data_IF_377731026078
#
_entry.id   IF_377731026078
#
_cell.length_a   1.000
_cell.length_b   1.000
_cell.length_c   1.000
_cell.angle_alpha   90.00
_cell.angle_beta   90.00
_cell.angle_gamma   90.00
#
_symmetry.space_group_name_H-M   'P 1'
#
loop_
_entity.id
_entity.type
_entity.pdbx_description
1 polymer ?
#
# COMPACT_ATOMS: atom_id res chain seq x y z
N UNK A 1 -16.77 44.66 -18.43
CA UNK A 1 -16.67 43.96 -16.84
C UNK A 1 -15.43 43.23 -16.80
N UNK A 2 -14.38 42.98 -15.70
CA UNK A 2 -13.66 42.10 -15.80
C UNK A 2 -13.55 40.91 -15.05
N UNK A 3 -13.81 40.09 -15.95
CA UNK A 3 -13.83 38.75 -14.80
C UNK A 3 -13.13 38.23 -14.24
N UNK A 4 -12.65 38.60 -12.88
CA UNK A 4 -11.65 38.43 -12.05
C UNK A 4 -10.67 36.75 -12.07
N UNK A 5 -9.74 36.44 -12.87
CA UNK A 5 -9.32 35.51 -12.79
C UNK A 5 -8.88 35.09 -10.80
N UNK A 6 -9.27 34.41 -10.48
CA UNK A 6 -8.66 33.71 -9.15
C UNK A 6 -7.85 33.18 -9.24
N UNK A 7 -5.96 34.29 -8.64
CA UNK A 7 -4.79 33.37 -8.95
C UNK A 7 -4.68 32.15 -8.22
N UNK A 8 -4.30 31.17 -9.37
CA UNK A 8 -4.08 29.88 -9.03
C UNK A 8 -2.85 29.51 -8.51
N UNK A 9 -2.93 29.17 -7.38
CA UNK A 9 -1.68 29.52 -6.59
C UNK A 9 -0.70 28.13 -7.36
N UNK A 10 0.62 28.16 -7.84
CA UNK A 10 1.30 27.64 -8.13
C UNK A 10 2.79 27.13 -7.60
N UNK A 11 2.62 25.69 -8.00
CA UNK A 11 3.85 24.27 -7.25
C UNK A 11 4.70 23.91 -8.18
N UNK A 12 5.78 23.62 -8.32
CA UNK A 12 6.72 23.28 -9.23
C UNK A 12 6.05 21.72 -9.40
N UNK A 13 5.46 21.24 -8.50
CA UNK A 13 5.26 19.89 -8.41
C UNK A 13 3.74 19.63 -7.29
N UNK A 14 2.97 18.96 -7.86
CA UNK A 14 1.82 18.73 -6.55
C UNK A 14 1.74 17.20 -6.79
N UNK A 15 1.49 17.06 -5.69
CA UNK A 15 1.08 15.29 -5.05
C UNK A 15 -0.37 15.24 -4.18
N UNK A 16 -1.00 14.20 -5.24
CA UNK A 16 -2.45 14.27 -4.72
C UNK A 16 -2.86 12.91 -4.04
N UNK A 17 -2.81 13.11 -2.39
CA UNK A 17 -2.43 12.30 -1.04
C UNK A 17 -1.16 12.00 -0.81
N UNK A 18 -1.23 12.24 0.56
CA UNK A 18 -0.34 12.09 1.41
C UNK A 18 -0.49 10.99 2.01
N UNK A 19 -0.73 9.90 2.11
CA UNK A 19 -0.06 8.38 2.76
C UNK A 19 1.35 8.11 2.83
N UNK A 20 1.75 7.00 4.01
CA UNK A 20 3.10 7.04 3.98
C UNK A 20 3.79 6.46 2.52
N UNK A 21 3.44 5.77 1.53
CA UNK A 21 4.08 5.53 0.72
C UNK A 21 3.76 6.66 -0.68
N UNK A 22 3.48 7.62 -0.22
CA UNK A 22 2.89 9.06 -1.23
C UNK A 22 3.50 10.19 -1.31
N UNK A 23 4.26 10.18 0.35
CA UNK A 23 4.86 11.37 0.98
C UNK A 23 6.72 11.39 0.53
N UNK A 24 7.09 10.47 -0.17
CA UNK A 24 8.36 10.55 -0.65
C UNK A 24 9.06 11.27 -1.27
N UNK A 25 8.07 11.65 -2.49
CA UNK A 25 8.69 12.20 -3.90
C UNK A 25 8.61 13.89 -2.94
N UNK A 26 7.86 14.69 -2.73
CA UNK A 26 7.67 15.55 -2.05
C UNK A 26 9.33 15.82 -1.01
N UNK A 27 9.05 15.03 -0.21
CA UNK A 27 10.55 15.25 0.30
C UNK A 27 11.78 15.24 -0.25
N UNK A 28 12.14 14.33 -1.08
CA UNK A 28 13.24 14.26 -1.98
C UNK A 28 13.16 15.56 -2.62
N UNK A 29 12.22 15.39 -3.51
CA UNK A 29 12.48 16.89 -4.64
C UNK A 29 12.11 18.07 -3.09
N UNK A 30 11.83 18.31 -1.74
CA UNK A 30 12.43 19.55 -0.89
C UNK A 30 13.76 19.25 -0.25
N UNK A 31 14.13 18.07 -0.37
CA UNK A 31 15.72 18.34 -0.08
C UNK A 31 16.51 19.37 -0.96
N UNK A 32 16.20 19.80 -2.19
CA UNK A 32 16.30 21.57 -3.15
C UNK A 32 15.60 21.81 -2.52
N UNK A 33 16.01 23.20 -1.75
CA UNK A 33 15.34 24.42 -0.89
C UNK A 33 14.71 25.33 -2.19
N UNK A 34 14.97 25.15 -3.59
CA UNK A 34 14.47 26.17 -4.43
C UNK A 34 13.14 25.08 -5.51
N UNK A 35 12.89 23.87 -4.53
CA UNK A 35 11.48 23.01 -5.38
C UNK A 35 10.43 23.33 -4.43
N UNK A 36 9.66 23.65 -5.04
CA UNK A 36 7.74 24.08 -3.92
C UNK A 36 7.41 22.83 -4.71
N UNK A 37 7.18 21.89 -3.16
CA UNK A 37 6.10 20.82 -3.47
C UNK A 37 4.61 21.24 -2.74
N UNK A 38 3.36 20.96 -3.46
CA UNK A 38 2.42 20.79 -2.88
C UNK A 38 1.52 19.35 -2.65
N UNK A 39 1.91 18.97 -1.28
CA UNK A 39 1.17 17.75 -0.59
C UNK A 39 -0.71 18.12 -0.52
N UNK A 40 -1.17 17.13 -1.17
CA UNK A 40 -2.88 17.54 -0.53
C UNK A 40 -3.22 15.93 -0.13
N UNK A 41 -3.85 15.66 1.18
CA UNK A 41 -4.49 14.39 1.81
C UNK A 41 -5.42 14.85 2.40
N UNK A 42 -6.51 13.82 2.45
CA UNK A 42 -8.13 14.26 3.02
C UNK A 42 -8.04 13.83 4.63
N UNK A 43 -7.00 13.18 5.05
CA UNK A 43 -7.13 13.19 6.13
C UNK A 43 -6.26 13.98 7.08
N UNK A 44 -6.11 13.97 8.22
CA UNK A 44 -5.33 14.97 8.96
C UNK A 44 -4.06 15.68 8.62
N UNK A 45 -3.54 16.71 9.45
CA UNK A 45 -2.15 16.99 9.06
C UNK A 45 -1.12 16.60 10.13
N UNK A 46 -1.59 16.54 10.95
CA UNK A 46 -0.95 15.85 12.41
C UNK A 46 -1.11 14.49 12.83
N UNK A 47 -0.11 13.43 12.07
CA UNK A 47 -0.47 11.89 12.95
C UNK A 47 0.30 11.81 14.05
N UNK A 48 1.25 12.73 14.05
CA UNK A 48 2.04 12.30 15.50
C UNK A 48 1.78 12.49 16.31
N UNK A 49 0.40 13.74 16.62
CA UNK A 49 -0.25 14.04 18.03
C UNK A 49 -1.34 13.20 17.88
N UNK A 50 -1.48 12.20 17.24
CA UNK A 50 -3.06 11.33 17.53
C UNK A 50 -2.10 9.78 18.24
N UNK A 51 -2.56 10.08 19.63
CA UNK A 51 -2.16 8.50 20.45
C UNK A 51 -2.36 7.25 20.01
N UNK A 52 -3.44 7.01 19.05
CA UNK A 52 -4.24 5.87 18.74
C UNK A 52 -3.48 5.48 17.40
N UNK A 53 -3.05 6.45 16.77
CA UNK A 53 -1.89 6.27 15.59
C UNK A 53 -0.56 5.92 16.04
N UNK A 54 -0.25 6.29 17.00
CA UNK A 54 1.42 6.02 17.35
C UNK A 54 1.89 5.32 17.71
N UNK A 55 0.59 4.43 18.56
CA UNK A 55 0.64 3.31 19.72
C UNK A 55 0.46 1.99 19.23
N UNK A 56 1.16 1.69 19.06
CA UNK A 56 1.00 -0.53 18.50
C UNK A 56 -0.63 -1.04 18.36
N UNK A 57 -0.42 -1.05 19.38
CA UNK A 57 -1.75 -1.61 20.34
C UNK A 57 -3.18 -1.12 19.86
N UNK A 58 -3.38 0.05 19.26
CA UNK A 58 -4.79 0.67 18.97
C UNK A 58 -4.86 0.29 17.71
N UNK A 59 -4.03 -0.15 16.89
CA UNK A 59 -4.14 -0.29 15.25
C UNK A 59 -5.37 -0.69 14.71
N UNK A 60 -6.24 -1.75 16.08
CA UNK A 60 -7.87 -2.37 15.28
C UNK A 60 -8.75 -1.21 15.53
N UNK A 61 -8.48 0.03 16.47
CA UNK A 61 -9.43 1.04 16.93
C UNK A 61 -9.42 2.12 15.35
N UNK A 62 -8.59 1.99 14.57
CA UNK A 62 -7.96 2.61 13.70
C UNK A 62 -9.14 2.22 11.90
N UNK A 63 -9.39 1.04 12.25
CA UNK A 63 -10.20 0.35 10.71
C UNK A 63 -10.74 0.93 9.85
N UNK A 64 -12.02 2.23 10.76
CA UNK A 64 -12.85 3.29 9.84
C UNK A 64 -12.18 4.71 9.70
N UNK A 65 -10.92 4.70 9.99
CA UNK A 65 -10.70 6.15 10.54
C UNK A 65 -9.91 6.83 9.16
N UNK A 66 -9.90 7.28 8.70
CA UNK A 66 -10.02 8.67 7.29
C UNK A 66 -8.71 9.05 7.81
N UNK A 67 -7.43 9.15 8.15
CA UNK A 67 -6.59 9.51 9.17
C UNK A 67 -5.22 9.93 8.05
N UNK A 68 -4.57 11.14 8.72
CA UNK A 68 -3.24 11.34 7.61
C UNK A 68 -2.00 10.29 7.77
N UNK A 69 -1.31 10.05 6.32
CA UNK A 69 -0.50 9.28 6.60
C UNK A 69 -0.97 8.04 5.55
N UNK A 70 -2.25 7.98 5.78
CA UNK A 70 -2.95 7.14 4.98
C UNK A 70 -3.26 5.70 5.51
N UNK A 71 -2.95 4.76 4.80
CA UNK A 71 -2.82 3.04 5.19
C UNK A 71 -1.35 2.84 5.79
N UNK A 72 -0.94 3.28 6.32
CA UNK A 72 0.41 2.73 6.94
C UNK A 72 0.25 3.25 8.33
N UNK A 73 -0.56 4.15 8.67
CA UNK A 73 -0.63 4.64 9.78
C UNK A 73 -1.86 4.04 10.68
N UNK A 74 -2.31 3.04 10.11
CA UNK A 74 -2.93 1.90 10.62
C UNK A 74 -2.74 0.70 10.03
N UNK A 75 -1.92 0.33 9.33
CA UNK A 75 -1.43 -1.08 9.43
C UNK A 75 -1.20 -2.03 10.23
N UNK A 76 -0.68 -3.22 10.27
CA UNK A 76 -0.21 -3.97 11.11
C UNK A 76 1.71 -4.51 11.05
N UNK A 77 2.07 -3.63 10.64
CA UNK A 77 3.63 -3.28 10.70
C UNK A 77 4.51 -4.09 10.44
N UNK A 78 3.85 -5.55 9.38
CA UNK A 78 4.83 -6.25 8.99
C UNK A 78 5.63 -5.84 8.19
N UNK A 79 7.03 -5.90 7.98
CA UNK A 79 7.84 -5.68 7.02
C UNK A 79 8.48 -6.89 6.38
N UNK A 80 7.89 -7.48 5.06
CA UNK A 80 8.51 -8.31 4.00
C UNK A 80 8.60 -7.86 2.46
N UNK A 81 9.79 -7.90 1.94
CA UNK A 81 9.68 -7.72 0.72
C UNK A 81 8.92 -7.83 -0.84
N UNK A 82 8.68 -9.24 -0.38
CA UNK A 82 8.30 -10.46 -1.77
C UNK A 82 9.51 -11.64 -1.86
N UNK A 83 8.43 -12.33 -2.67
CA UNK A 83 9.61 -13.43 -3.27
C UNK A 83 10.75 -12.52 -4.47
N UNK A 84 11.62 -12.69 -4.90
CA UNK A 84 12.78 -12.43 -5.92
C UNK A 84 11.60 -12.70 -6.97
N UNK A 85 11.09 -13.69 -7.47
CA UNK A 85 10.73 -14.39 -8.36
C UNK A 85 9.27 -13.55 -9.00
N UNK A 86 8.69 -12.70 -7.57
CA UNK A 86 7.53 -12.40 -8.37
C UNK A 86 7.83 -10.66 -8.68
N UNK A 87 9.18 -10.12 -8.40
CA UNK A 87 9.52 -9.04 -8.61
C UNK A 87 10.02 -9.62 -10.15
N UNK A 88 11.05 -10.66 -10.56
CA UNK A 88 11.09 -10.60 -11.70
C UNK A 88 9.75 -11.25 -12.71
N UNK A 89 8.65 -11.67 -12.05
CA UNK A 89 7.90 -11.14 -12.90
C UNK A 89 6.78 -10.03 -13.47
N UNK A 90 7.93 -8.64 -12.51
CA UNK A 90 7.43 -7.74 -12.97
C UNK A 90 7.77 -7.08 -14.50
N UNK A 91 9.24 -7.52 -14.83
CA UNK A 91 10.00 -7.40 -15.75
C UNK A 91 9.09 -7.31 -17.36
N UNK A 92 8.58 -7.95 -17.47
CA UNK A 92 7.54 -7.95 -18.61
C UNK A 92 6.55 -6.70 -18.93
N UNK A 93 5.94 -6.03 -18.19
CA UNK A 93 5.06 -4.60 -17.27
C UNK A 93 6.46 -3.53 -17.80
N UNK A 94 7.56 -3.77 -16.80
CA UNK A 94 7.76 -2.09 -16.34
C UNK A 94 9.21 -2.12 -16.98
N UNK A 95 9.73 -3.57 -17.40
CA UNK A 95 11.44 -3.75 -18.26
C UNK A 95 12.12 -3.81 -17.02
N UNK A 96 13.45 -4.06 -17.32
CA UNK A 96 14.20 -5.11 -16.99
C UNK A 96 14.56 -4.02 -15.49
N UNK A 97 14.63 -3.18 -14.98
CA UNK A 97 14.44 -2.27 -13.89
C UNK A 97 13.94 -2.27 -13.16
N UNK A 98 12.45 -3.21 -13.07
CA UNK A 98 11.17 -4.01 -11.85
C UNK A 98 11.88 -5.01 -11.40
N UNK A 99 12.63 -5.54 -12.20
CA UNK A 99 13.50 -7.21 -11.90
C UNK A 99 13.79 -6.91 -9.97
N UNK A 100 14.50 -8.48 -9.32
CA UNK A 100 14.97 -8.11 -8.31
C UNK A 100 15.62 -7.51 -8.04
N UNK A 101 16.62 -8.03 -8.66
CA UNK A 101 17.98 -7.13 -8.70
C UNK A 101 18.27 -5.89 -8.63
N UNK A 102 17.40 -5.24 -9.54
CA UNK A 102 17.29 -3.52 -9.72
C UNK A 102 16.36 -3.33 -8.41
N UNK A 103 15.71 -3.76 -8.53
CA UNK A 103 14.49 -3.08 -6.79
C UNK A 103 15.09 -3.65 -5.66
N UNK A 104 15.70 -4.95 -5.32
CA UNK A 104 16.21 -4.83 -4.13
C UNK A 104 16.51 -3.32 -2.94
N UNK A 105 17.62 -3.06 -3.66
CA UNK A 105 18.14 -2.02 -3.49
C UNK A 105 17.27 -0.87 -2.40
N UNK A 106 16.49 -0.20 -3.25
CA UNK A 106 15.14 0.80 -3.08
C UNK A 106 14.43 0.00 -1.75
N UNK A 107 14.23 -1.41 -1.81
CA UNK A 107 13.10 -1.86 -1.04
C UNK A 107 14.28 -2.02 0.70
N UNK A 108 14.70 -1.26 0.97
CA UNK A 108 16.05 -1.56 1.94
C UNK A 108 15.98 -0.06 2.07
N UNK A 109 16.01 0.81 1.08
CA UNK A 109 16.52 2.43 1.14
C UNK A 109 15.65 3.19 2.15
N UNK A 110 14.77 3.10 2.42
CA UNK A 110 13.81 3.94 3.71
C UNK A 110 13.67 3.30 5.23
N UNK A 111 14.62 2.19 5.20
CA UNK A 111 14.74 1.85 6.38
C UNK A 111 16.26 1.94 7.30
N UNK A 112 16.19 1.94 8.44
CA UNK A 112 17.36 1.78 9.54
C UNK A 112 16.79 0.34 10.29
N UNK A 113 17.95 -0.92 9.84
CA UNK A 113 17.55 -1.55 10.93
C UNK A 113 18.35 -1.50 12.29
N UNK A 114 17.72 -2.44 13.19
CA UNK A 114 17.93 -2.28 14.63
C UNK A 114 17.76 -3.51 15.40
N UNK A 115 18.56 -3.69 16.13
CA UNK A 115 18.41 -5.38 16.79
C UNK A 115 19.20 -4.96 18.26
N UNK A 116 18.80 -3.96 19.01
CA UNK A 116 19.38 -3.51 19.93
C UNK A 116 19.32 -5.27 21.01
N UNK A 117 18.83 -6.11 20.86
CA UNK A 117 18.66 -7.45 21.94
C UNK A 117 19.75 -8.34 21.12
N UNK A 118 20.34 -8.56 20.09
CA UNK A 118 21.35 -9.29 18.85
C UNK A 118 20.09 -10.75 19.33
N UNK A 119 18.82 -10.72 18.92
CA UNK A 119 17.89 -11.87 18.88
C UNK A 119 18.06 -12.32 17.72
N UNK A 120 18.76 -11.74 16.64
CA UNK A 120 18.47 -11.90 15.05
C UNK A 120 19.66 -12.38 14.52
N UNK A 121 20.33 -13.15 13.47
CA UNK A 121 21.55 -13.08 12.61
C UNK A 121 21.89 -11.64 12.50
N UNK A 122 23.25 -11.20 12.75
CA UNK A 122 24.30 -10.57 11.87
C UNK A 122 23.71 -10.15 10.37
N UNK A 123 23.60 -11.61 9.87
CA UNK A 123 23.62 -11.26 8.48
C UNK A 123 21.88 -10.33 8.59
N UNK A 124 20.89 -10.37 9.28
CA UNK A 124 20.02 -9.52 8.95
C UNK A 124 20.29 -7.99 9.53
N UNK A 125 21.57 -7.47 9.79
CA UNK A 125 21.79 -6.10 9.17
C UNK A 125 22.22 -5.51 8.12
N UNK A 126 22.18 -6.95 7.35
CA UNK A 126 22.56 -6.26 5.81
C UNK A 126 20.90 -7.33 4.81
N UNK A 127 20.06 -6.90 5.17
CA UNK A 127 18.68 -7.26 4.37
C UNK A 127 19.01 -6.92 2.76
N UNK A 128 19.40 -7.95 2.63
CA UNK A 128 19.68 -8.15 0.70
C UNK A 128 20.95 -9.27 0.82
N UNK A 129 21.33 -10.28 1.33
CA UNK A 129 22.27 -11.55 0.77
C UNK A 129 21.91 -13.09 1.93
N UNK A 130 21.90 -13.81 1.23
CA UNK A 130 21.81 -15.01 1.72
C UNK A 130 21.88 -15.94 0.76
N UNK A 131 22.33 -17.58 1.45
CA UNK A 131 22.01 -18.74 0.66
C UNK A 131 20.83 -19.37 1.49
N UNK A 132 20.57 -20.35 0.54
CA UNK A 132 19.42 -21.44 0.98
C UNK A 132 19.84 -22.63 2.16
N UNK A 133 18.83 -22.24 2.95
CA UNK A 133 18.58 -23.44 3.46
C UNK A 133 17.55 -24.40 3.75
N UNK A 134 17.36 -25.67 3.72
CA UNK A 134 16.27 -27.09 4.30
C UNK A 134 15.09 -26.56 5.08
N UNK A 135 13.88 -27.24 4.02
CA UNK A 135 12.39 -26.95 5.08
C UNK A 135 12.31 -27.03 6.08
N UNK A 136 11.34 -26.43 7.20
CA UNK A 136 10.81 -26.74 8.10
C UNK A 136 12.26 -26.35 9.21
N UNK A 137 12.84 -25.97 9.35
CA UNK A 137 13.42 -24.95 10.31
C UNK A 137 13.03 -23.20 10.21
N UNK A 138 13.46 -22.91 11.54
CA UNK A 138 13.11 -21.32 11.52
C UNK A 138 14.37 -20.80 11.06
N UNK A 139 13.99 -19.30 10.60
CA UNK A 139 15.02 -18.91 9.50
C UNK A 139 14.81 -17.35 9.64
N UNK A 140 16.14 -16.49 9.48
CA UNK A 140 16.11 -15.03 9.36
C UNK A 140 15.87 -14.81 8.07
N UNK A 141 16.27 -15.89 6.76
CA UNK A 141 16.97 -15.38 5.63
C UNK A 141 15.09 -14.79 4.78
N UNK A 142 14.55 -14.37 4.71
CA UNK A 142 13.27 -13.56 4.07
C UNK A 142 13.54 -12.39 3.49
N UNK A 143 14.53 -12.45 3.17
CA UNK A 143 14.22 -10.24 2.37
C UNK A 143 15.51 -10.52 1.49
N UNK A 144 16.28 -11.65 0.99
CA UNK A 144 16.80 -11.62 0.63
C UNK A 144 16.47 -12.30 -1.45
N UNK A 145 14.47 -11.93 -1.12
CA UNK A 145 14.14 -12.71 -1.88
C UNK A 145 13.30 -13.86 -2.21
N UNK A 146 14.05 -14.58 -1.32
CA UNK A 146 13.30 -15.88 -0.84
C UNK A 146 12.70 -15.70 0.25
N UNK A 147 10.90 -16.42 0.65
CA UNK A 147 10.11 -16.30 2.05
C UNK A 147 10.02 -17.77 2.27
N UNK A 148 10.72 -18.73 2.19
CA UNK A 148 9.88 -20.62 3.05
C UNK A 148 10.48 -20.30 4.21
N UNK A 149 9.18 -20.77 5.06
CA UNK A 149 9.90 -21.85 6.58
C UNK A 149 9.27 -20.67 7.43
N UNK A 150 9.43 -20.83 8.54
CA UNK A 150 8.88 -19.93 10.01
C UNK A 150 9.86 -19.01 10.31
N UNK A 151 9.56 -17.61 10.43
CA UNK A 151 10.72 -16.55 11.33
C UNK A 151 10.17 -16.06 12.20
N UNK A 152 10.38 -14.92 12.81
CA UNK A 152 10.94 -13.86 13.76
C UNK A 152 10.81 -12.53 12.34
N UNK A 153 9.51 -12.17 12.78
CA UNK A 153 8.79 -10.66 11.80
C UNK A 153 9.50 -9.70 11.77
N UNK A 154 10.30 -8.73 10.74
CA UNK A 154 10.71 -7.63 10.89
C UNK A 154 9.41 -6.20 11.26
N UNK A 155 9.37 -5.62 12.26
CA UNK A 155 8.30 -4.60 11.92
C UNK A 155 8.60 -3.00 11.87
N UNK A 156 7.68 -1.93 11.52
CA UNK A 156 7.69 -0.77 11.60
C UNK A 156 7.33 -0.64 12.72
N UNK A 157 8.09 -1.09 13.84
CA UNK A 157 7.82 -0.29 15.43
C UNK A 157 9.09 0.03 15.41
N UNK A 158 9.23 1.09 16.28
CA UNK A 158 11.10 1.02 17.44
C UNK A 158 10.21 1.71 18.89
N UNK A 159 11.05 1.68 19.66
CA UNK A 159 10.80 1.99 21.12
C UNK A 159 9.24 2.01 21.33
N UNK A 160 8.12 0.99 20.59
CA UNK A 160 6.73 0.91 21.12
C UNK A 160 6.35 2.15 20.59
N UNK A 161 6.42 3.08 19.35
CA UNK A 161 6.61 3.61 18.37
C UNK A 161 6.08 2.80 16.70
N UNK A 162 5.05 3.85 16.23
CA UNK A 162 4.95 3.14 14.91
C UNK A 162 6.01 3.89 13.65
N UNK A 163 6.93 2.97 13.08
CA UNK A 163 7.57 3.74 12.18
C UNK A 163 7.00 3.93 10.75
N UNK A 164 6.70 5.79 10.53
CA UNK A 164 6.66 5.43 9.31
C UNK A 164 7.43 5.90 8.35
N UNK A 165 8.12 5.45 7.05
CA UNK A 165 9.04 5.41 6.44
C UNK A 165 8.21 5.88 4.49
N UNK A 166 9.59 6.31 3.81
CA UNK A 166 9.31 7.15 2.81
C UNK A 166 10.17 6.43 1.24
N UNK A 167 9.19 6.37 0.37
CA UNK A 167 9.93 6.11 -1.06
C UNK A 167 9.00 5.90 -2.27
N UNK A 168 9.22 6.27 -3.31
CA UNK A 168 9.37 5.65 -5.04
C UNK A 168 9.89 6.83 -6.10
N UNK A 169 10.06 6.31 -7.10
CA UNK A 169 10.52 7.44 -8.85
C UNK A 169 9.44 7.27 -9.65
N UNK A 170 9.47 8.13 -10.43
CA UNK A 170 9.20 8.38 -12.26
C UNK A 170 8.26 8.35 -12.20
N UNK A 171 7.82 8.87 -13.76
CA UNK A 171 6.92 10.35 -14.05
C UNK A 171 6.30 10.47 -15.65
N UNK A 172 5.36 10.88 -15.63
CA UNK A 172 4.76 10.98 -17.35
C UNK A 172 3.90 12.15 -17.86
N UNK A 173 4.52 13.13 -18.34
CA UNK A 173 3.94 14.04 -19.17
C UNK A 173 2.52 14.52 -18.77
N UNK A 174 1.66 15.85 -18.53
CA UNK A 174 0.48 16.57 -19.30
C UNK A 174 -0.75 16.58 -18.03
N UNK A 175 -0.45 16.39 -17.33
CA UNK A 175 -1.17 17.11 -15.82
C UNK A 175 -0.64 18.69 -15.27
N UNK A 176 -1.40 19.75 -15.19
CA UNK A 176 -0.64 20.78 -14.94
C UNK A 176 -1.41 21.10 -13.48
N UNK A 177 -2.30 20.96 -13.14
CA UNK A 177 -3.43 21.13 -11.83
C UNK A 177 -4.12 19.85 -10.98
N UNK A 178 -4.65 20.95 -10.00
CA UNK A 178 -5.49 19.76 -9.50
C UNK A 178 -6.75 20.51 -8.72
N UNK A 179 -8.21 20.53 -8.84
CA UNK A 179 -8.88 21.01 -8.22
C UNK A 179 -9.52 20.00 -6.91
N UNK A 180 -9.19 20.48 -5.92
CA UNK A 180 -10.10 19.93 -4.34
C UNK A 180 -11.21 20.83 -3.69
N UNK A 181 -11.89 20.24 -2.94
CA UNK A 181 -13.12 20.04 -1.98
C UNK A 181 -12.86 20.59 -0.51
N UNK A 182 -12.55 22.10 -0.33
CA UNK A 182 -12.15 22.28 1.13
C UNK A 182 -13.34 22.48 2.28
N UNK A 183 -13.39 21.77 3.61
CA UNK A 183 -13.69 21.51 4.44
C UNK A 183 -15.03 23.04 4.22
N UNK A 184 -15.16 23.81 4.03
CA UNK A 184 -15.84 25.02 4.14
C UNK A 184 -16.84 24.73 2.83
N UNK A 185 -17.03 23.68 2.03
CA UNK A 185 -17.69 23.41 0.77
C UNK A 185 -16.89 24.57 -0.49
N UNK A 186 -16.06 25.29 -0.47
CA UNK A 186 -15.41 26.03 -1.55
C UNK A 186 -14.32 25.00 -2.27
N UNK A 187 -14.63 25.34 -3.04
CA UNK A 187 -13.62 24.53 -4.05
C UNK A 187 -12.29 25.25 -4.71
N UNK A 188 -10.97 24.58 -4.55
CA UNK A 188 -10.12 25.76 -5.19
C UNK A 188 -9.03 24.75 -5.72
N UNK A 189 -8.09 25.42 -6.93
CA UNK A 189 -7.83 25.27 -8.00
C UNK A 189 -5.95 25.63 -7.66
N UNK A 190 -5.13 24.06 -7.54
CA UNK A 190 -3.46 24.07 -7.55
C UNK A 190 -3.14 24.28 -9.08
N UNK A 191 -1.98 24.83 -9.43
CA UNK A 191 -1.67 24.18 -10.95
C UNK A 191 0.25 23.70 -10.25
N UNK A 192 0.39 22.91 -11.78
CA UNK A 192 1.88 22.57 -10.88
C UNK A 192 2.68 23.10 -12.76
N UNK A 193 3.53 23.54 -12.34
CA UNK A 193 4.74 23.74 -13.52
C UNK A 193 5.09 22.55 -13.91
N UNK A 194 5.51 21.98 -13.80
CA UNK A 194 6.42 20.12 -13.89
C UNK A 194 4.69 18.99 -14.15
N UNK A 195 4.21 18.76 -12.80
CA UNK A 195 3.89 17.43 -13.05
C UNK A 195 2.76 17.50 -11.61
N UNK A 196 1.78 16.60 -11.95
CA UNK A 196 0.80 16.20 -10.70
C UNK A 196 0.90 14.51 -10.80
N UNK A 197 1.00 14.55 -9.27
CA UNK A 197 1.15 12.78 -8.98
C UNK A 197 -0.20 11.99 -8.38
N UNK A 198 -0.90 11.67 -9.09
CA UNK A 198 -1.94 11.58 -8.68
C UNK A 198 -1.78 9.70 -8.21
N UNK A 199 -1.26 10.28 -6.27
CA UNK A 199 -1.10 8.76 -5.39
C UNK A 199 -2.38 9.02 -4.21
N UNK A 200 -3.62 8.88 -4.85
CA UNK A 200 -4.67 8.63 -4.13
C UNK A 200 -4.45 6.96 -4.10
N UNK A 201 -4.51 6.04 -3.82
CA UNK A 201 -4.12 4.77 -3.45
C UNK A 201 -5.36 3.77 -4.66
N UNK A 202 -5.26 2.24 -4.37
CA UNK A 202 -6.17 1.49 -5.38
C UNK A 202 -6.93 1.86 -5.42
N UNK A 203 -7.88 2.03 -4.46
CA UNK A 203 -9.29 2.78 -4.76
C UNK A 203 -9.61 4.36 -5.32
N UNK A 204 -9.03 5.31 -4.71
CA UNK A 204 -9.10 6.40 -5.30
C UNK A 204 -8.53 7.01 -6.15
N UNK A 205 -7.32 6.50 -7.04
CA UNK A 205 -6.43 6.73 -7.66
C UNK A 205 -6.83 6.56 -9.16
N UNK A 206 -7.59 5.07 -9.22
CA UNK A 206 -8.22 5.34 -10.41
C UNK A 206 -9.75 5.86 -10.59
N UNK A 207 -10.48 6.10 -9.71
CA UNK A 207 -11.54 6.87 -9.45
C UNK A 207 -11.10 8.82 -10.29
N UNK A 208 -10.58 8.77 -9.20
CA UNK A 208 -9.85 10.65 -9.93
C UNK A 208 -9.21 10.78 -10.97
N UNK A 209 -8.83 9.35 -11.63
CA UNK A 209 -8.45 9.37 -13.52
C UNK A 209 -9.46 9.59 -13.84
N UNK A 210 -10.60 8.17 -13.63
CA UNK A 210 -11.88 8.38 -14.46
C UNK A 210 -12.66 9.87 -13.79
N UNK A 211 -12.79 10.09 -12.91
CA UNK A 211 -13.51 11.77 -12.85
C UNK A 211 -12.79 12.72 -13.71
N UNK A 212 -11.14 12.58 -13.82
CA UNK A 212 -10.45 13.28 -14.92
C UNK A 212 -10.65 13.05 -16.26
N UNK A 213 -11.59 12.28 -16.79
CA UNK A 213 -12.06 11.78 -18.42
C UNK A 213 -10.58 10.85 -18.55
N UNK A 214 -10.06 9.87 -17.45
CA UNK A 214 -8.97 9.00 -18.45
C UNK A 214 -9.47 7.43 -17.83
N UNK A 215 -9.73 7.16 -18.96
CA UNK A 215 -10.60 5.68 -18.29
C UNK A 215 -11.24 4.86 -19.35
N UNK A 216 -11.94 3.54 -19.30
CA UNK A 216 -13.15 3.20 -19.96
C UNK A 216 -13.81 3.92 -21.00
N UNK A 217 -13.68 4.59 -21.46
CA UNK A 217 -14.94 5.01 -22.50
C UNK A 217 -16.58 4.85 -22.44
N UNK A 218 -16.81 3.65 -22.68
CA UNK A 218 -17.47 3.08 -21.97
C UNK A 218 -18.33 2.95 -20.55
N UNK A 219 -17.32 3.20 -19.87
CA UNK A 219 -17.60 3.07 -18.37
C UNK A 219 -18.06 4.70 -18.51
N UNK A 220 -17.09 5.91 -18.54
CA UNK A 220 -17.01 7.23 -18.49
C UNK A 220 -18.41 7.47 -19.26
N UNK A 221 -18.88 7.42 -20.13
CA UNK A 221 -19.96 7.57 -20.69
C UNK A 221 -21.26 7.16 -20.09
N UNK A 222 -21.87 6.70 -19.02
CA UNK A 222 -22.40 6.19 -18.34
C UNK A 222 -22.53 7.50 -17.22
N UNK A 223 -21.86 8.06 -17.05
CA UNK A 223 -21.79 9.00 -15.96
C UNK A 223 -21.77 10.89 -16.93
N UNK A 224 -21.83 10.57 -17.84
CA UNK A 224 -21.91 11.99 -18.84
C UNK A 224 -20.24 12.44 -18.66
N UNK A 225 -19.22 12.06 -18.35
CA UNK A 225 -18.14 12.16 -18.39
C UNK A 225 -16.95 12.27 -19.71
N UNK A 226 -16.44 13.53 -20.27
CA UNK A 226 -16.03 13.27 -21.47
C UNK A 226 -14.41 12.60 -20.98
N UNK A 227 -14.36 11.63 -22.09
CA UNK A 227 -13.64 10.83 -22.17
C UNK A 227 -11.97 11.90 -23.09
N UNK A 228 -11.02 11.62 -22.42
CA UNK A 228 -9.86 12.86 -23.02
C UNK A 228 -8.90 11.26 -23.43
N UNK A 229 -9.11 10.66 -22.44
CA UNK A 229 -7.76 9.23 -22.50
C UNK A 229 -8.53 8.22 -22.36
N UNK A 230 -9.18 7.50 -23.50
CA UNK A 230 -9.30 5.99 -23.21
C UNK A 230 -8.29 4.91 -23.18
N UNK A 231 -8.32 4.23 -21.45
CA UNK A 231 -7.66 3.93 -20.79
C UNK A 231 -8.21 2.60 -20.27
N UNK A 232 -8.01 1.39 -21.02
CA UNK A 232 -8.55 -0.13 -21.06
C UNK A 232 -8.59 -0.50 -19.75
N UNK A 233 -7.40 -0.26 -19.20
CA UNK A 233 -6.75 -0.74 -17.99
C UNK A 233 -7.52 0.14 -16.40
N UNK A 234 -7.55 1.46 -16.50
CA UNK A 234 -7.83 2.07 -15.45
C UNK A 234 -9.17 1.19 -14.88
N UNK A 235 -9.07 1.39 -13.42
CA UNK A 235 -9.88 0.47 -12.12
C UNK A 235 -9.90 -0.69 -12.72
N UNK A 236 -9.23 -0.98 -13.69
CA UNK A 236 -9.07 -2.96 -13.86
C UNK A 236 -8.23 -2.88 -13.50
N UNK A 237 -7.66 -4.99 -13.06
CA UNK A 237 -7.03 -5.54 -12.45
C UNK A 237 -6.54 -5.30 -11.03
N UNK A 238 -7.50 -5.01 -10.41
CA UNK A 238 -7.13 -4.91 -8.55
C UNK A 238 -7.16 -6.26 -8.05
N UNK A 239 -6.19 -6.47 -7.74
CA UNK A 239 -5.28 -7.55 -7.24
C UNK A 239 -5.65 -7.05 -5.40
N UNK A 240 -5.86 -8.38 -4.87
CA UNK A 240 -6.24 -7.87 -3.16
C UNK A 240 -5.82 -9.70 -2.70
N UNK A 241 -5.39 -10.11 -1.30
CA UNK A 241 -5.37 -11.09 -1.03
C UNK A 241 -6.09 -11.84 -0.34
N UNK A 242 -6.33 -12.87 -0.25
CA UNK A 242 -7.55 -13.44 0.40
C UNK A 242 -7.27 -13.89 1.99
N UNK A 243 -7.82 -13.30 3.05
CA UNK A 243 -7.20 -13.78 4.45
C UNK A 243 -8.35 -14.32 5.12
N UNK A 244 -7.73 -15.38 5.65
CA UNK A 244 -8.84 -15.89 6.80
C UNK A 244 -8.26 -16.00 8.09
N UNK A 245 -9.04 -15.51 9.01
CA UNK A 245 -8.26 -15.79 9.79
C UNK A 245 -9.22 -16.75 11.28
N UNK A 246 -8.28 -17.91 11.71
CA UNK A 246 -8.68 -18.56 12.92
C UNK A 246 -8.21 -18.48 14.10
N UNK A 247 -9.48 -17.68 15.04
CA UNK A 247 -8.73 -17.87 16.52
C UNK A 247 -8.80 -19.19 17.40
N UNK A 248 -7.61 -19.58 18.06
CA UNK A 248 -7.87 -20.64 19.11
C UNK A 248 -7.41 -20.12 20.73
N UNK A 249 -8.04 -21.19 21.36
CA UNK A 249 -7.89 -20.88 22.49
C UNK A 249 -6.99 -21.41 23.38
N UNK A 250 -5.86 -21.33 23.96
CA UNK A 250 -5.04 -22.01 24.31
C UNK A 250 -5.01 -21.86 25.87
N UNK A 251 -4.69 -23.05 26.58
CA UNK A 251 -4.73 -23.28 27.80
C UNK A 251 -3.07 -23.68 27.99
N UNK A 252 -2.40 -22.58 28.65
CA UNK A 252 -0.70 -22.42 28.80
C UNK A 252 -0.29 -22.20 30.67
N UNK A 253 0.10 -22.85 31.23
CA UNK A 253 0.19 -22.99 32.31
C UNK A 253 -1.51 -22.49 33.22
N UNK A 254 -1.07 -21.55 33.73
CA UNK A 254 -1.89 -20.63 34.73
C UNK A 254 -3.20 -19.97 33.58
N UNK A 255 -2.78 -19.42 32.27
CA UNK A 255 -2.97 -18.92 31.57
C UNK A 255 -4.09 -19.15 30.26
N UNK A 256 -4.96 -18.38 30.15
CA UNK A 256 -5.61 -18.48 28.79
C UNK A 256 -5.15 -17.32 28.00
N UNK A 257 -4.43 -17.92 26.77
CA UNK A 257 -3.54 -17.12 25.28
C UNK A 257 -4.53 -17.47 24.56
N UNK A 258 -4.67 -16.73 23.81
CA UNK A 258 -6.00 -16.68 22.37
C UNK A 258 -4.64 -16.57 21.15
N UNK A 259 -4.32 -17.36 20.30
CA UNK A 259 -3.26 -17.04 19.20
C UNK A 259 -4.38 -16.95 18.21
N UNK A 260 -4.45 -16.23 17.06
CA UNK A 260 -4.69 -15.93 16.11
C UNK A 260 -3.57 -15.93 14.60
N UNK A 261 -4.47 -17.20 13.78
CA UNK A 261 -3.82 -17.79 12.61
C UNK A 261 -4.36 -17.20 11.45
N UNK A 262 -3.90 -16.58 10.65
CA UNK A 262 -4.38 -15.55 9.53
C UNK A 262 -3.62 -16.31 8.26
N UNK A 263 -4.27 -16.85 7.48
CA UNK A 263 -3.73 -18.00 6.24
C UNK A 263 -4.60 -17.19 5.04
N UNK A 264 -3.06 -16.24 4.09
CA UNK A 264 -3.20 -15.31 2.95
C UNK A 264 -2.44 -16.00 2.19
N UNK A 265 -3.75 -15.83 1.28
CA UNK A 265 -3.69 -16.81 -0.30
C UNK A 265 -3.22 -15.30 -0.85
N UNK A 266 -1.80 -15.70 -1.60
CA UNK A 266 -1.03 -13.99 -1.70
C UNK A 266 -1.44 -13.33 -2.94
N UNK A 267 -2.13 -14.61 -3.92
CA UNK A 267 -2.46 -13.89 -5.02
C UNK A 267 -4.12 -14.53 -5.85
N UNK A 268 -5.09 -13.84 -5.99
CA UNK A 268 -6.16 -13.69 -6.51
C UNK A 268 -5.46 -14.29 -8.25
N UNK A 269 -6.21 -15.29 -8.08
CA UNK A 269 -6.38 -15.83 -9.96
C UNK A 269 -6.56 -15.09 -10.91
N UNK A 270 -8.02 -14.08 -10.71
CA UNK A 270 -8.72 -13.37 -11.63
C UNK A 270 -8.82 -12.08 -10.50
N UNK A 271 -8.42 -10.76 -11.48
CA UNK A 271 -8.64 -9.51 -10.17
C UNK A 271 -9.91 -9.11 -10.37
N UNK A 272 -10.29 -8.40 -9.85
CA UNK A 272 -11.61 -7.29 -9.70
C UNK A 272 -11.45 -5.99 -10.26
N UNK A 273 -12.41 -5.36 -9.85
CA UNK A 273 -12.62 -3.57 -10.60
C UNK A 273 -12.92 -3.02 -9.80
N UNK A 274 -12.90 -1.77 -9.81
CA UNK A 274 -13.10 -0.17 -9.14
C UNK A 274 -13.37 0.39 -10.53
N UNK A 275 -14.83 0.94 -9.90
CA UNK A 275 -15.99 1.12 -10.82
C UNK A 275 -16.02 2.79 -10.41
N UNK A 276 -16.66 3.91 -11.22
CA UNK A 276 -17.57 5.02 -10.65
C UNK A 276 -18.55 4.40 -10.02
N UNK A 277 -19.41 4.77 -9.02
CA UNK A 277 -20.98 4.79 -8.57
C UNK A 277 -21.24 6.14 -9.09
N UNK A 278 -20.92 6.97 -9.23
CA UNK A 278 -21.26 8.42 -9.63
C UNK A 278 -19.83 9.44 -9.88
N UNK A 279 -20.43 10.48 -10.98
CA UNK A 279 -18.97 11.43 -10.90
C UNK A 279 -19.03 12.28 -9.64
N UNK A 280 -19.72 12.27 -8.49
CA UNK A 280 -19.50 13.16 -7.47
C UNK A 280 -18.34 12.46 -6.93
N UNK A 281 -17.68 13.85 -6.81
CA UNK A 281 -16.00 13.12 -6.26
C UNK A 281 -16.23 12.37 -5.04
N UNK A 282 -17.21 12.98 -4.00
CA UNK A 282 -17.13 12.30 -2.13
C UNK A 282 -17.93 11.25 -3.03
N UNK A 283 -18.47 10.44 -3.32
CA UNK A 283 -19.18 9.12 -3.79
C UNK A 283 -18.15 8.10 -3.36
N UNK A 284 -18.35 7.03 -2.71
CA UNK A 284 -17.23 5.85 -2.89
C UNK A 284 -17.16 5.49 -4.06
N UNK A 285 -16.22 4.97 -4.95
CA UNK A 285 -16.15 3.94 -6.20
C UNK A 285 -16.82 2.62 -5.91
N UNK A 286 -17.54 1.91 -6.40
CA UNK A 286 -17.41 0.89 -6.50
C UNK A 286 -16.70 -0.36 -6.77
N UNK A 287 -16.44 -1.70 -5.38
CA UNK A 287 -15.46 -2.15 -5.06
C UNK A 287 -15.77 -3.29 -5.43
N UNK A 288 -15.05 -4.12 -5.91
CA UNK A 288 -15.01 -6.12 -6.49
C UNK A 288 -14.07 -6.55 -6.28
N UNK A 289 -14.16 -7.50 -5.28
CA UNK A 289 -12.61 -7.83 -5.09
C UNK A 289 -12.40 -8.93 -6.28
N UNK A 290 -13.77 -9.82 -6.18
CA UNK A 290 -14.06 -10.83 -6.79
C UNK A 290 -13.46 -12.20 -6.43
N UNK A 291 -13.19 -11.77 -5.31
CA UNK A 291 -12.93 -13.17 -4.26
C UNK A 291 -13.50 -14.63 -4.70
N UNK A 292 -12.98 -15.80 -4.89
CA UNK A 292 -13.16 -16.57 -5.35
C UNK A 292 -14.17 -16.94 -6.77
N UNK A 293 -14.07 -16.42 -7.49
CA UNK A 293 -14.18 -16.58 -9.12
C UNK A 293 -13.61 -17.31 -9.10
N UNK A 294 -12.58 -18.17 -8.84
CA UNK A 294 -12.11 -19.76 -9.02
C UNK A 294 -11.71 -20.16 -8.11
N UNK A 295 -12.43 -21.59 -8.38
CA UNK A 295 -12.55 -22.53 -7.25
C UNK A 295 -11.13 -23.09 -6.85
N UNK A 296 -10.07 -23.07 -7.55
CA UNK A 296 -8.56 -22.96 -7.50
C UNK A 296 -7.95 -22.50 -5.95
N UNK A 297 -9.09 -21.24 -6.02
CA UNK A 297 -8.37 -20.18 -5.03
C UNK A 297 -9.28 -20.91 -3.51
N UNK A 298 -10.34 -21.11 -3.78
CA UNK A 298 -11.37 -22.18 -2.75
C UNK A 298 -10.49 -23.14 -2.01
N UNK A 299 -10.17 -24.03 -3.23
CA UNK A 299 -9.32 -25.27 -3.12
C UNK A 299 -8.52 -25.18 -1.76
N UNK A 300 -7.50 -24.15 -2.65
CA UNK A 300 -5.76 -23.38 -2.20
C UNK A 300 -6.10 -22.90 -0.80
N UNK A 301 -7.22 -22.54 -0.46
CA UNK A 301 -7.69 -21.91 1.12
C UNK A 301 -7.84 -22.89 1.76
N UNK A 302 -8.41 -23.64 1.60
CA UNK A 302 -9.21 -24.99 1.99
C UNK A 302 -8.05 -25.84 2.95
N UNK A 303 -6.91 -26.26 2.15
CA UNK A 303 -6.04 -26.93 2.34
C UNK A 303 -4.96 -25.83 2.81
N UNK A 304 -4.60 -24.71 2.66
CA UNK A 304 -3.99 -23.85 3.91
C UNK A 304 -4.37 -24.01 5.42
N UNK A 305 -5.96 -23.90 5.72
CA UNK A 305 -6.60 -24.02 6.39
C UNK A 305 -6.38 -25.36 7.01
N UNK A 306 -6.46 -26.54 6.51
CA UNK A 306 -6.27 -28.22 7.08
C UNK A 306 -4.92 -28.11 7.34
N UNK A 307 -3.34 -27.84 6.37
CA UNK A 307 -2.77 -27.64 6.97
C UNK A 307 -2.27 -27.01 8.42
N UNK A 308 -2.89 -25.40 8.29
CA UNK A 308 -2.75 -24.95 10.01
C UNK A 308 -2.86 -25.61 11.13
N UNK A 309 -4.56 -26.45 10.59
CA UNK A 309 -5.31 -26.93 12.34
C UNK A 309 -4.11 -28.47 12.08
N UNK A 310 -3.72 -29.03 11.19
CA UNK A 310 -2.55 -29.91 11.36
C UNK A 310 -1.46 -29.37 12.09
N UNK A 311 -0.72 -28.48 12.29
CA UNK A 311 0.43 -27.71 13.02
C UNK A 311 -0.17 -27.48 14.06
N UNK A 312 -1.10 -27.03 14.07
CA UNK A 312 -1.48 -26.45 15.66
C UNK A 312 -1.99 -27.43 16.74
N UNK A 313 -3.05 -28.13 15.64
CA UNK A 313 -3.83 -29.40 16.78
C UNK A 313 -2.83 -31.22 16.52
N UNK A 314 -1.95 -31.33 16.08
CA UNK A 314 -0.88 -32.00 15.94
C UNK A 314 0.16 -32.40 15.99
N UNK A 315 0.72 -30.92 15.56
CA UNK A 315 2.33 -30.73 15.70
C UNK A 315 2.81 -31.51 14.57
N UNK A 316 2.06 -31.67 13.48
CA UNK A 316 2.31 -32.44 12.00
C UNK A 316 2.03 -31.30 10.60
N UNK A 317 3.11 -30.89 10.46
CA UNK A 317 2.94 -30.35 9.23
C UNK A 317 4.32 -29.40 8.78
#
# INVERSE_FOLDING_TARGET
MATGVKSIDEFDFIVVGGGYRRCAFPGRLAESPKVQVLVIEAGVGNPQDVDAITTPACAFELRDSNKAGGSSCLNYYTRIPGSASTFDDSAPYGGEEWNWENCRQSLCKPATYRDDKHDHSEELMYIGVGRKKKDGELTDVVHNGTMRGLWKCTTSIYYRKRSSSWMYLEATKGCLGVEVLLPNGETHSFGAKYETIASSGVFESPKLLMLSGIGRQVDLAKFNIKTIVDSAHVGQNLLAHLILAHVFRLEYETALITICFAQVLSTTRQPGTVELNSADPLVQPKINLNFFANDLDILALREGIHWADDVLLSGEG
#
